data_IF_151210629285
#
_entry.id   IF_151210629285
#
_cell.length_a   1.000
_cell.length_b   1.000
_cell.length_c   1.000
_cell.angle_alpha   90.00
_cell.angle_beta   90.00
_cell.angle_gamma   90.00
#
_symmetry.space_group_name_H-M   'P 1'
#
loop_
_entity.id
_entity.type
_entity.pdbx_description
1 polymer ?
#
# COMPACT_ATOMS: atom_id res chain seq x y z
N UNK A 1 70.95 -35.26 -39.71
CA UNK A 1 71.00 -34.01 -39.00
C UNK A 1 69.93 -34.03 -38.32
N UNK A 2 69.41 -34.37 -37.00
CA UNK A 2 68.35 -34.34 -36.34
C UNK A 2 67.53 -32.89 -36.22
N UNK A 3 66.26 -32.97 -36.77
CA UNK A 3 64.96 -31.97 -36.35
C UNK A 3 64.43 -32.04 -35.54
N UNK A 4 64.63 -31.67 -33.76
CA UNK A 4 64.13 -32.42 -33.16
C UNK A 4 62.43 -31.46 -32.88
N UNK A 5 61.22 -31.75 -32.98
CA UNK A 5 60.24 -31.21 -33.04
C UNK A 5 59.52 -30.98 -31.71
N UNK A 6 59.37 -29.39 -31.41
CA UNK A 6 59.40 -28.98 -30.16
C UNK A 6 57.79 -28.76 -30.76
N UNK A 7 57.32 -29.87 -29.85
CA UNK A 7 55.45 -29.57 -28.85
C UNK A 7 55.21 -28.47 -28.39
N UNK A 8 54.70 -27.54 -28.36
CA UNK A 8 54.17 -26.56 -27.36
C UNK A 8 52.58 -26.78 -26.98
N UNK A 9 53.20 -27.76 -25.89
CA UNK A 9 51.47 -28.14 -25.07
C UNK A 9 50.54 -26.98 -24.11
N UNK A 10 49.70 -26.55 -25.31
CA UNK A 10 48.87 -25.44 -24.62
C UNK A 10 48.15 -26.10 -23.44
N UNK A 11 48.88 -25.95 -21.89
CA UNK A 11 47.78 -26.44 -20.84
C UNK A 11 46.08 -25.07 -20.45
N UNK A 12 45.42 -25.16 -20.97
CA UNK A 12 44.17 -24.66 -21.01
C UNK A 12 43.70 -24.70 -19.21
N UNK A 13 44.05 -24.31 -18.67
CA UNK A 13 43.70 -24.10 -17.62
C UNK A 13 42.40 -23.44 -17.30
N UNK A 14 41.41 -24.48 -17.31
CA UNK A 14 39.61 -24.03 -16.84
C UNK A 14 39.81 -24.04 -15.74
N UNK A 15 39.38 -22.65 -15.42
CA UNK A 15 39.45 -21.49 -14.69
C UNK A 15 37.57 -22.00 -14.35
N UNK A 16 37.30 -23.16 -12.98
CA UNK A 16 35.88 -23.19 -13.03
C UNK A 16 35.37 -22.08 -12.73
N UNK A 17 34.02 -21.45 -13.73
CA UNK A 17 33.72 -20.29 -13.59
C UNK A 17 32.52 -20.84 -12.15
N UNK A 18 32.99 -19.99 -11.11
CA UNK A 18 32.23 -20.32 -10.29
C UNK A 18 30.66 -19.44 -10.54
N UNK A 19 29.81 -19.99 -10.75
CA UNK A 19 28.27 -19.54 -11.05
C UNK A 19 28.21 -18.95 -9.44
N UNK A 20 28.09 -17.47 -9.67
CA UNK A 20 27.93 -16.57 -9.01
C UNK A 20 26.66 -17.10 -8.27
N UNK A 21 26.11 -17.70 -7.23
CA UNK A 21 25.09 -17.73 -6.18
C UNK A 21 24.04 -16.77 -6.76
N UNK A 22 22.93 -17.18 -7.86
CA UNK A 22 21.95 -16.38 -7.98
C UNK A 22 21.02 -15.90 -6.91
N UNK A 23 20.79 -14.86 -6.25
CA UNK A 23 20.08 -14.93 -5.16
C UNK A 23 18.33 -15.85 -5.64
N UNK A 24 18.42 -16.66 -4.59
CA UNK A 24 17.43 -17.36 -4.56
C UNK A 24 16.43 -17.06 -3.88
N UNK A 25 15.66 -16.16 -5.20
CA UNK A 25 13.99 -15.50 -4.89
C UNK A 25 13.42 -15.70 -5.67
N UNK A 26 12.29 -17.05 -5.79
CA UNK A 26 11.11 -17.14 -6.65
C UNK A 26 10.18 -16.84 -5.04
N UNK A 27 10.24 -15.86 -4.52
CA UNK A 27 9.37 -14.99 -3.43
C UNK A 27 7.52 -15.48 -3.95
N UNK A 28 6.76 -16.37 -3.08
CA UNK A 28 5.65 -16.76 -3.17
C UNK A 28 4.93 -15.13 -3.53
N UNK A 29 4.23 -14.65 -4.77
CA UNK A 29 3.51 -13.52 -4.91
C UNK A 29 3.53 -12.41 -3.76
N UNK A 30 4.70 -11.72 -3.68
CA UNK A 30 5.24 -10.73 -2.84
C UNK A 30 5.22 -11.00 -1.68
N UNK A 31 5.22 -12.04 -1.13
CA UNK A 31 4.93 -12.27 0.35
C UNK A 31 6.31 -12.59 0.43
N UNK A 32 6.77 -12.42 2.00
CA UNK A 32 8.29 -12.53 2.68
C UNK A 32 7.45 -13.26 4.22
N UNK A 33 8.59 -14.29 4.21
CA UNK A 33 8.51 -14.72 5.62
C UNK A 33 7.38 -15.89 5.58
N UNK A 34 7.09 -16.31 6.98
CA UNK A 34 6.40 -17.56 7.01
C UNK A 34 4.91 -16.02 7.72
N UNK A 35 3.13 -16.85 7.91
CA UNK A 35 2.42 -16.15 8.46
C UNK A 35 2.88 -16.15 10.10
N UNK A 36 2.53 -14.97 10.72
CA UNK A 36 2.52 -15.42 12.10
C UNK A 36 1.30 -16.14 12.68
N UNK A 37 1.80 -16.27 13.98
CA UNK A 37 0.68 -16.92 14.51
C UNK A 37 -1.46 -16.75 14.72
N UNK A 38 -1.09 -15.14 14.17
CA UNK A 38 -2.38 -14.98 14.25
C UNK A 38 -3.03 -14.81 12.51
N UNK A 39 -2.47 -15.13 12.02
CA UNK A 39 -2.04 -15.02 10.17
C UNK A 39 -1.41 -13.81 9.62
N UNK A 40 -0.97 -13.21 10.02
CA UNK A 40 -0.09 -12.41 9.12
C UNK A 40 1.08 -12.38 8.70
N UNK A 41 0.97 -12.07 6.97
CA UNK A 41 2.66 -12.38 6.38
C UNK A 41 2.62 -11.08 6.13
N UNK A 42 4.36 -10.51 6.32
CA UNK A 42 4.51 -9.53 5.63
C UNK A 42 4.36 -9.57 3.85
N UNK A 43 4.39 -8.18 3.57
CA UNK A 43 4.44 -7.87 2.45
C UNK A 43 5.12 -6.74 1.86
N UNK A 44 6.38 -6.53 2.93
CA UNK A 44 7.64 -6.05 2.83
C UNK A 44 8.56 -6.32 3.63
N UNK A 45 9.79 -6.32 3.26
CA UNK A 45 10.92 -6.85 3.51
C UNK A 45 11.63 -6.25 4.76
N UNK A 46 10.96 -4.68 5.30
CA UNK A 46 11.67 -3.55 5.45
C UNK A 46 12.94 -3.10 4.50
N UNK A 47 13.29 -3.70 3.50
CA UNK A 47 14.70 -2.96 2.85
C UNK A 47 14.12 -3.01 1.03
N UNK A 48 13.90 -3.82 0.56
CA UNK A 48 13.67 -3.22 -0.82
C UNK A 48 11.68 -3.09 -1.38
N UNK A 49 11.96 -2.26 -2.31
CA UNK A 49 10.55 -2.11 -3.06
C UNK A 49 10.04 -3.84 -3.65
N UNK A 50 10.86 -4.56 -3.84
CA UNK A 50 10.85 -5.95 -4.59
C UNK A 50 9.69 -6.12 -4.92
N UNK A 51 8.13 -6.30 -4.36
CA UNK A 51 7.34 -6.58 -4.87
C UNK A 51 6.04 -5.19 -4.67
N UNK A 52 6.57 -3.81 -4.75
CA UNK A 52 5.96 -3.10 -4.76
C UNK A 52 6.53 -2.22 -6.63
N UNK A 53 5.55 -1.79 -7.12
CA UNK A 53 5.90 -0.64 -8.42
C UNK A 53 4.89 -0.03 -8.83
N UNK A 54 5.21 1.59 -9.02
CA UNK A 54 4.66 2.98 -9.39
C UNK A 54 4.87 2.84 -10.62
N UNK A 55 3.78 3.79 -11.23
CA UNK A 55 4.64 4.17 -12.53
C UNK A 55 5.79 4.68 -13.28
N UNK A 56 5.58 5.75 -11.39
CA UNK A 56 6.92 6.55 -11.83
C UNK A 56 7.60 6.10 -10.02
N UNK A 57 8.67 5.20 -9.83
CA UNK A 57 9.05 4.92 -8.86
C UNK A 57 10.52 5.86 -8.70
N UNK A 58 10.66 7.18 -9.13
CA UNK A 58 11.50 8.05 -8.69
C UNK A 58 10.88 9.04 -7.08
N UNK A 59 9.59 8.60 -7.24
CA UNK A 59 9.38 8.98 -5.51
C UNK A 59 9.21 8.43 -4.44
N UNK A 60 9.35 7.23 -5.09
CA UNK A 60 9.30 6.23 -3.83
C UNK A 60 11.03 5.29 -3.36
N UNK A 61 11.40 5.04 -2.46
CA UNK A 61 12.56 4.48 -1.84
C UNK A 61 12.12 3.78 -0.63
N UNK A 62 13.15 3.78 0.09
CA UNK A 62 13.25 2.77 1.54
C UNK A 62 14.56 3.54 2.11
N UNK A 63 13.53 4.21 3.63
CA UNK A 63 14.01 5.16 4.48
C UNK A 63 13.73 3.79 5.23
N UNK A 64 14.82 4.29 6.64
CA UNK A 64 14.29 4.08 7.89
C UNK A 64 13.61 2.30 7.91
N UNK A 65 13.42 1.52 7.02
CA UNK A 65 12.82 0.39 7.02
C UNK A 65 11.57 0.83 6.87
N UNK A 66 11.34 1.71 6.18
CA UNK A 66 9.94 1.83 5.44
C UNK A 66 9.75 2.05 4.27
N UNK A 67 9.06 1.87 3.73
CA UNK A 67 8.28 2.54 2.31
C UNK A 67 8.33 3.98 2.75
N UNK A 68 9.12 4.47 1.48
CA UNK A 68 9.14 6.15 1.93
C UNK A 68 8.47 6.37 0.19
N UNK A 69 7.43 7.61 0.35
CA UNK A 69 6.85 7.74 -0.48
C UNK A 69 7.59 9.97 -0.32
N UNK A 70 8.14 10.04 -1.41
CA UNK A 70 8.43 11.66 -1.21
C UNK A 70 8.29 12.72 -1.87
N UNK A 71 7.73 13.97 -1.66
CA UNK A 71 7.58 15.26 -2.71
C UNK A 71 8.31 16.25 -2.49
N UNK A 72 9.37 16.83 -3.01
CA UNK A 72 10.01 18.39 -2.55
C UNK A 72 10.07 19.33 -4.09
N UNK A 73 10.05 20.64 -3.37
CA UNK A 73 10.35 21.53 -4.10
C UNK A 73 10.73 21.37 -5.82
N UNK A 74 12.08 20.73 -5.72
CA UNK A 74 12.93 20.22 -6.76
C UNK A 74 12.39 18.94 -6.95
N UNK A 75 11.64 18.44 -6.79
CA UNK A 75 10.79 17.17 -7.24
C UNK A 75 9.55 17.18 -7.70
N UNK A 76 8.08 18.05 -7.61
CA UNK A 76 7.19 18.36 -7.35
C UNK A 76 5.95 17.00 -7.53
N UNK A 77 5.43 16.58 -6.56
CA UNK A 77 4.57 15.48 -7.07
C UNK A 77 3.01 16.22 -7.87
N UNK A 78 2.84 16.41 -9.48
CA UNK A 78 1.96 17.28 -9.93
C UNK A 78 0.24 16.35 -9.88
N UNK A 79 0.46 14.73 -9.88
CA UNK A 79 -0.44 13.99 -9.89
C UNK A 79 -0.41 13.21 -8.71
N UNK A 80 -1.38 12.13 -8.24
CA UNK A 80 -1.18 11.03 -7.06
C UNK A 80 -0.28 10.37 -7.76
N UNK A 81 0.98 9.74 -6.79
CA UNK A 81 1.46 8.41 -7.27
C UNK A 81 1.16 7.23 -6.44
N UNK A 82 1.22 6.01 -6.79
CA UNK A 82 0.52 5.05 -6.16
C UNK A 82 1.72 4.21 -6.01
N UNK A 83 1.89 3.88 -5.18
CA UNK A 83 2.61 2.43 -5.02
C UNK A 83 1.83 1.16 -4.63
N UNK A 84 2.33 0.05 -5.73
CA UNK A 84 1.24 -1.07 -5.79
C UNK A 84 2.01 -2.27 -5.53
N UNK A 85 1.09 -3.07 -4.86
CA UNK A 85 2.02 -4.71 -4.30
C UNK A 85 1.38 -5.48 -5.36
N UNK A 86 2.81 -5.75 -5.74
CA UNK A 86 2.35 -6.68 -6.60
C UNK A 86 2.17 -8.57 -6.55
N UNK A 87 1.40 -8.55 -5.14
CA UNK A 87 1.23 -10.17 -5.26
C UNK A 87 -0.20 -10.60 -5.54
N UNK A 88 -1.20 -9.30 -6.01
CA UNK A 88 -2.33 -9.54 -7.21
C UNK A 88 -3.45 -9.24 -5.95
N UNK A 89 -4.69 -9.38 -6.44
CA UNK A 89 -5.43 -8.64 -5.76
C UNK A 89 -6.17 -9.23 -4.58
N UNK A 90 -6.94 -8.79 -3.92
CA UNK A 90 -7.19 -8.87 -2.30
C UNK A 90 -8.64 -8.73 -2.57
N UNK A 91 -9.45 -9.68 -1.98
CA UNK A 91 -11.15 -9.77 -1.44
C UNK A 91 -10.96 -9.53 0.18
N UNK A 92 -11.55 -10.49 0.95
CA UNK A 92 -11.39 -10.31 2.15
C UNK A 92 -10.26 -10.19 2.89
N UNK A 93 -9.80 -9.53 3.56
CA UNK A 93 -8.45 -9.25 4.13
C UNK A 93 -8.76 -8.60 5.43
N UNK A 94 -7.56 -8.63 6.24
CA UNK A 94 -6.78 -7.78 7.15
C UNK A 94 -5.43 -7.44 6.84
N UNK A 95 -5.54 -5.93 7.12
CA UNK A 95 -4.39 -5.20 6.54
C UNK A 95 -3.78 -4.95 7.84
N UNK A 96 -2.69 -4.73 8.56
CA UNK A 96 -1.73 -3.88 9.29
C UNK A 96 -0.71 -3.61 8.90
N UNK A 97 -0.06 -2.20 9.13
CA UNK A 97 0.88 -1.28 8.72
C UNK A 97 0.68 -0.32 9.81
N UNK A 98 2.39 0.40 9.82
CA UNK A 98 2.40 1.60 10.67
C UNK A 98 2.50 2.90 9.49
N UNK A 99 1.91 3.93 10.30
CA UNK A 99 2.21 5.38 9.14
C UNK A 99 2.64 6.50 9.87
N UNK A 100 3.67 7.45 9.44
CA UNK A 100 3.63 8.80 9.60
C UNK A 100 3.97 9.43 8.30
N UNK A 101 3.32 10.57 8.62
CA UNK A 101 3.33 11.68 7.60
C UNK A 101 3.33 13.31 7.81
N UNK A 102 3.65 13.75 7.07
CA UNK A 102 4.52 15.23 7.47
C UNK A 102 4.57 15.86 5.72
N UNK A 103 3.44 17.37 5.91
CA UNK A 103 3.72 18.17 4.88
C UNK A 103 2.26 18.05 4.08
N UNK A 104 1.86 19.12 3.51
CA UNK A 104 0.69 18.77 2.51
C UNK A 104 -0.87 18.03 3.33
N UNK A 105 -0.66 18.58 4.89
CA UNK A 105 -1.91 18.06 5.28
C UNK A 105 -1.75 16.99 5.65
N UNK A 106 -1.09 16.22 5.11
CA UNK A 106 -0.73 14.42 5.50
C UNK A 106 -1.61 14.20 5.25
N UNK A 107 -1.78 14.45 3.64
CA UNK A 107 -3.19 13.93 2.77
C UNK A 107 -2.04 12.90 2.05
N UNK A 108 -2.77 11.57 2.50
CA UNK A 108 -2.10 10.16 1.75
C UNK A 108 -3.34 9.01 2.19
N UNK A 109 -3.26 7.78 1.90
CA UNK A 109 -3.90 7.02 2.10
C UNK A 109 -3.70 5.83 1.52
N UNK A 110 -4.30 4.64 1.80
CA UNK A 110 -4.12 3.02 1.38
C UNK A 110 -5.03 2.79 0.81
N UNK A 111 -5.03 2.93 -1.34
CA UNK A 111 -5.61 2.11 -1.60
C UNK A 111 -6.14 0.82 -1.56
N UNK A 112 -7.45 -0.11 -1.37
CA UNK A 112 -7.97 -1.44 -1.43
C UNK A 112 -9.20 -1.59 -2.36
N UNK A 113 -8.76 -2.77 -2.53
CA UNK A 113 -9.66 -3.38 -3.42
C UNK A 113 -10.12 -2.68 -4.86
N UNK A 114 -9.03 -1.80 -4.97
CA UNK A 114 -8.68 -0.67 -5.94
C UNK A 114 -8.87 -1.64 -7.63
N UNK A 115 -8.87 -0.58 -8.97
CA UNK A 115 -8.17 -1.01 -9.92
C UNK A 115 -7.18 0.26 -10.10
N UNK A 116 -6.15 0.30 -10.67
CA UNK A 116 -5.50 1.53 -11.04
C UNK A 116 -4.83 1.28 -12.75
N UNK A 117 -5.47 2.69 -13.48
CA UNK A 117 -5.27 3.10 -14.46
C UNK A 117 -4.04 2.94 -15.26
N UNK A 118 -4.02 2.96 -16.28
CA UNK A 118 -2.53 2.94 -17.31
C UNK A 118 -1.73 4.27 -16.84
N UNK A 119 -2.14 5.55 -16.59
CA UNK A 119 -1.48 6.26 -16.01
C UNK A 119 -1.31 6.74 -14.93
N UNK A 120 -1.86 5.06 -13.89
CA UNK A 120 -1.67 5.09 -12.65
C UNK A 120 -2.18 5.61 -11.46
N UNK A 121 -2.81 6.21 -11.83
CA UNK A 121 -4.30 6.76 -11.42
C UNK A 121 -4.82 5.57 -10.17
N UNK A 122 -5.15 5.68 -8.91
CA UNK A 122 -6.36 4.80 -8.49
C UNK A 122 -8.07 4.92 -9.00
N UNK A 123 -8.81 4.11 -8.43
CA UNK A 123 -10.21 3.98 -8.47
C UNK A 123 -10.60 2.91 -7.60
N UNK A 124 -11.29 3.44 -6.77
CA UNK A 124 -11.93 2.71 -5.44
C UNK A 124 -11.70 3.18 -4.21
N UNK A 125 -11.82 2.14 -3.32
CA UNK A 125 -11.84 2.66 -1.79
C UNK A 125 -10.58 2.69 -1.50
N UNK A 126 -10.48 4.04 -0.71
CA UNK A 126 -9.50 4.35 -0.07
C UNK A 126 -9.67 4.88 1.17
N UNK A 127 -8.33 3.96 2.48
CA UNK A 127 -8.48 4.36 3.98
C UNK A 127 -7.54 5.53 3.87
N UNK A 128 -8.30 6.65 4.34
CA UNK A 128 -7.72 7.53 4.47
C UNK A 128 -6.29 8.19 5.43
N UNK A 129 -5.85 8.53 5.10
CA UNK A 129 -4.76 9.51 6.21
C UNK A 129 -4.91 11.07 5.92
N UNK A 130 -5.38 11.81 7.07
CA UNK A 130 -4.98 13.22 7.23
C UNK A 130 -4.49 13.53 8.28
N UNK A 131 -4.36 14.63 8.59
CA UNK A 131 -3.47 15.67 9.80
C UNK A 131 -4.95 15.65 10.96
N UNK A 132 -6.09 15.46 10.53
CA UNK A 132 -6.56 15.50 11.75
C UNK A 132 -8.37 15.61 10.65
N UNK A 133 -9.45 15.23 11.51
CA UNK A 133 -11.01 15.42 11.08
C UNK A 133 -11.30 14.69 10.00
N UNK A 134 -12.41 14.76 9.84
CA UNK A 134 -13.36 13.77 8.50
C UNK A 134 -12.76 12.31 7.85
N UNK A 135 -11.00 12.99 7.19
CA UNK A 135 -10.69 11.96 6.42
C UNK A 135 -9.29 11.21 6.98
N UNK A 136 -9.27 11.72 8.28
CA UNK A 136 -8.16 10.30 8.92
C UNK A 136 -9.04 9.43 9.04
N UNK A 137 -8.72 8.14 8.74
CA UNK A 137 -9.59 6.90 9.05
C UNK A 137 -10.78 6.89 8.60
N UNK A 138 -11.05 8.03 7.52
CA UNK A 138 -12.11 7.89 6.71
C UNK A 138 -12.09 6.72 5.62
N UNK A 139 -13.32 6.36 5.06
CA UNK A 139 -13.37 5.39 4.11
C UNK A 139 -13.88 6.16 2.69
N UNK A 140 -13.33 6.68 1.44
CA UNK A 140 -12.91 7.20 0.46
C UNK A 140 -13.24 6.46 -0.70
N UNK A 141 -13.84 6.85 -1.49
CA UNK A 141 -13.90 6.30 -3.50
C UNK A 141 -13.71 6.77 -4.42
N UNK A 142 -12.33 6.75 -4.51
CA UNK A 142 -11.50 7.76 -4.89
C UNK A 142 -11.83 7.84 -6.77
N UNK A 143 -12.25 8.45 -7.66
CA UNK A 143 -12.67 8.32 -8.75
C UNK A 143 -13.67 7.93 -9.58
N UNK A 144 -14.35 7.45 -8.61
CA UNK A 144 -15.75 6.73 -8.77
C UNK A 144 -16.89 7.64 -8.93
N UNK A 145 -17.73 7.15 -9.70
CA UNK A 145 -18.82 8.04 -10.46
C UNK A 145 -20.07 7.37 -9.67
N UNK A 146 -20.16 7.87 -8.74
CA UNK A 146 -21.35 7.67 -7.23
C UNK A 146 -21.62 8.49 -7.09
N UNK A 147 -23.27 9.05 -6.25
CA UNK A 147 -24.07 10.30 -6.25
C UNK A 147 -23.66 10.32 -4.79
N UNK A 148 -23.09 11.60 -4.76
CA UNK A 148 -22.50 12.55 -3.41
C UNK A 148 -21.78 12.50 -3.28
N UNK A 149 -20.75 12.76 -1.93
CA UNK A 149 -19.42 12.55 -1.88
C UNK A 149 -18.42 11.48 -1.71
N UNK A 150 -17.43 11.83 -2.04
CA UNK A 150 -15.98 10.38 -2.41
C UNK A 150 -16.09 10.04 -0.80
N UNK A 151 -15.93 10.81 0.09
CA UNK A 151 -16.23 10.20 1.99
C UNK A 151 -17.12 9.55 1.66
N UNK A 152 -17.21 8.45 2.03
CA UNK A 152 -18.41 7.54 2.19
C UNK A 152 -18.30 6.96 4.06
N UNK A 153 -17.85 7.57 4.38
CA UNK A 153 -17.67 7.12 5.62
C UNK A 153 -16.50 7.65 6.22
N UNK A 154 -17.25 8.84 7.21
CA UNK A 154 -16.46 9.96 8.09
C UNK A 154 -15.76 9.15 9.45
N UNK A 155 -14.62 9.95 9.62
CA UNK A 155 -13.87 9.52 11.12
C UNK A 155 -15.09 10.10 11.97
N UNK A 156 -15.17 8.71 13.27
CA UNK A 156 -16.07 9.25 14.33
C UNK A 156 -17.77 8.47 13.49
N UNK A 157 -17.46 8.46 12.32
CA UNK A 157 -18.88 7.49 11.75
C UNK A 157 -19.27 6.29 11.36
N UNK A 158 -20.22 5.77 11.43
CA UNK A 158 -20.97 4.68 10.54
C UNK A 158 -21.21 4.63 9.88
N UNK A 159 -20.76 4.43 8.36
CA UNK A 159 -22.38 4.45 6.71
C UNK A 159 -22.55 3.33 6.85
N UNK A 160 -24.09 3.39 6.19
CA UNK A 160 -24.79 2.12 5.54
C UNK A 160 -25.34 2.73 3.99
N UNK A 161 -24.45 2.14 2.95
CA UNK A 161 -25.63 2.64 1.74
C UNK A 161 -25.58 1.87 1.13
N UNK A 162 -27.60 1.72 1.28
CA UNK A 162 -28.36 0.48 0.29
C UNK A 162 -28.16 0.44 -1.00
N UNK A 163 -28.70 -1.10 -1.73
CA UNK A 163 -28.66 -1.14 -3.09
C UNK A 163 -29.02 -0.15 -3.84
N UNK A 164 -29.59 1.02 -3.59
CA UNK A 164 -29.87 2.03 -4.30
C UNK A 164 -29.42 3.03 -4.12
N UNK A 165 -27.88 2.73 -3.68
CA UNK A 165 -27.08 4.19 -3.76
C UNK A 165 -27.50 5.32 -2.22
N UNK A 166 -28.46 4.89 -1.70
CA UNK A 166 -28.82 5.71 -0.32
C UNK A 166 -27.78 5.85 0.71
N UNK A 167 -27.40 6.93 1.18
CA UNK A 167 -26.51 6.58 2.19
C UNK A 167 -26.99 6.91 3.80
N UNK A 168 -27.13 6.19 4.48
CA UNK A 168 -27.50 6.51 6.01
C UNK A 168 -26.11 6.71 7.11
N UNK A 169 -26.07 7.28 8.12
CA UNK A 169 -24.50 7.48 8.40
C UNK A 169 -25.28 8.01 10.38
N UNK A 170 -24.36 7.07 11.79
CA UNK A 170 -24.59 7.08 12.53
C UNK A 170 -23.11 7.49 13.23
N UNK A 171 -23.16 7.70 14.80
CA UNK A 171 -22.07 8.14 14.88
C UNK A 171 -21.64 7.06 16.29
N UNK A 172 -20.16 6.72 15.45
CA UNK A 172 -19.59 5.66 16.63
C UNK A 172 -18.84 5.86 17.72
N UNK A 173 -19.17 7.33 17.59
CA UNK A 173 -17.92 8.13 19.05
C UNK A 173 -17.48 9.45 19.07
N UNK A 174 -16.34 9.24 19.45
CA UNK A 174 -15.49 10.56 19.32
C UNK A 174 -14.45 10.45 17.86
N UNK A 175 -13.90 11.47 17.34
CA UNK A 175 -13.47 11.65 15.96
C UNK A 175 -11.73 11.09 16.55
N UNK A 176 -11.13 9.94 16.17
CA UNK A 176 -9.82 8.85 16.23
C UNK A 176 -8.93 10.57 15.60
N UNK A 177 -7.63 10.49 16.81
CA UNK A 177 -6.60 11.02 16.16
C UNK A 177 -5.05 10.65 16.06
N UNK A 178 -4.30 10.81 15.21
CA UNK A 178 -2.78 10.39 14.81
C UNK A 178 -2.13 11.11 15.88
N UNK A 179 -0.99 10.27 16.49
CA UNK A 179 0.27 10.70 16.80
C UNK A 179 0.84 11.55 15.92
N UNK A 180 1.44 12.75 16.26
CA UNK A 180 1.94 13.83 15.73
C UNK A 180 3.69 12.95 14.82
N UNK A 181 3.77 14.10 14.12
CA UNK A 181 5.31 13.75 13.59
C UNK A 181 6.18 13.99 14.15
N UNK A 182 7.17 13.21 14.65
CA UNK A 182 7.89 12.07 13.51
C UNK A 182 7.19 10.38 14.05
N UNK A 183 6.39 10.68 15.23
CA UNK A 183 5.48 9.35 15.57
C UNK A 183 4.94 8.64 14.54
N UNK A 184 5.18 7.15 15.16
CA UNK A 184 4.10 6.28 13.92
C UNK A 184 3.07 5.85 14.74
N UNK A 185 1.64 5.79 13.42
CA UNK A 185 0.22 5.04 13.97
C UNK A 185 0.09 3.91 13.36
N UNK A 186 -0.33 3.10 14.28
CA UNK A 186 -1.18 1.90 13.63
C UNK A 186 -2.31 2.15 12.59
N UNK A 187 -2.15 1.27 11.84
CA UNK A 187 -3.18 1.24 11.16
C UNK A 187 -3.86 -0.29 11.25
N UNK A 188 -5.13 -0.49 11.02
CA UNK A 188 -6.14 -1.60 10.80
C UNK A 188 -7.06 -1.53 9.97
N UNK A 189 -7.16 -2.26 9.01
CA UNK A 189 -7.82 -2.29 7.58
C UNK A 189 -8.44 -3.50 7.96
N UNK A 190 -9.70 -3.58 8.04
CA UNK A 190 -10.50 -5.04 7.42
C UNK A 190 -11.72 -4.92 6.88
N UNK A 191 -11.42 -5.50 5.74
CA UNK A 191 -12.90 -5.60 4.45
C UNK A 191 -13.11 -7.33 4.49
N UNK A 192 -14.57 -7.19 4.63
CA UNK A 192 -14.96 -8.77 4.69
C UNK A 192 -16.59 -8.34 3.82
N UNK A 193 -16.92 -9.22 2.73
CA UNK A 193 -17.75 -9.05 1.76
C UNK A 193 -17.94 -7.31 2.16
N UNK A 194 -18.73 -6.99 2.19
CA UNK A 194 -19.51 -5.33 1.63
C UNK A 194 -19.17 -4.60 3.44
N UNK A 195 -18.33 -5.47 4.24
CA UNK A 195 -18.26 -4.38 5.68
C UNK A 195 -16.80 -4.22 5.55
N UNK A 196 -16.44 -2.87 5.66
CA UNK A 196 -15.14 -2.26 5.79
C UNK A 196 -14.81 -1.52 7.01
N UNK A 197 -13.88 -1.64 8.18
CA UNK A 197 -13.54 -1.31 9.51
C UNK A 197 -12.18 -1.10 9.52
N UNK A 198 -11.72 0.76 9.43
CA UNK A 198 -10.55 1.20 9.44
C UNK A 198 -10.33 1.45 11.25
N UNK A 199 -9.44 1.10 11.45
CA UNK A 199 -8.97 1.60 12.75
C UNK A 199 -7.57 2.40 12.95
N UNK A 200 -7.66 3.39 13.89
CA UNK A 200 -6.08 4.37 13.78
C UNK A 200 -5.84 4.24 15.47
N UNK A 201 -4.73 3.54 15.68
CA UNK A 201 -4.22 3.19 16.67
C UNK A 201 -5.03 2.96 18.21
N UNK A 202 -5.48 1.62 17.67
CA UNK A 202 -6.72 0.26 18.24
C UNK A 202 -7.82 0.93 18.49
N UNK A 203 -8.36 1.79 18.24
CA UNK A 203 -9.68 2.82 18.27
C UNK A 203 -10.42 2.78 16.75
N UNK A 204 -11.84 2.56 16.42
CA UNK A 204 -12.50 2.10 16.04
C UNK A 204 -12.66 4.23 14.72
N UNK A 205 -12.15 4.50 13.59
CA UNK A 205 -12.12 5.30 13.30
C UNK A 205 -13.28 5.80 11.85
N UNK A 206 -13.66 4.89 11.38
CA UNK A 206 -15.04 4.50 10.64
C UNK A 206 -15.52 3.06 10.68
N UNK A 207 -16.71 3.21 9.76
CA UNK A 207 -17.13 1.60 9.66
C UNK A 207 -18.05 2.10 8.15
N UNK A 208 -18.09 1.44 7.28
CA UNK A 208 -18.56 1.41 5.87
C UNK A 208 -19.53 0.02 5.58
N UNK A 209 -20.79 -0.07 5.56
CA UNK A 209 -21.29 -1.08 4.98
C UNK A 209 -21.80 -0.91 3.76
N UNK A 210 -21.26 -1.09 2.45
CA UNK A 210 -21.36 -0.85 1.08
C UNK A 210 -22.03 -2.02 0.32
N UNK A 211 -23.47 -1.80 -0.02
CA UNK A 211 -24.85 -2.71 -0.56
C UNK A 211 -25.10 -2.22 -1.89
N UNK A 212 -23.91 -1.11 -2.64
CA UNK A 212 -24.56 -0.80 -3.92
C UNK A 212 -24.40 -1.34 -4.71
N UNK A 213 -24.94 -2.01 -5.26
CA UNK A 213 -24.68 -3.01 -6.85
C UNK A 213 -24.10 -2.51 -7.57
N UNK A 214 -23.68 -1.19 -8.35
CA UNK A 214 -23.78 -0.33 -9.15
C UNK A 214 -22.12 -0.02 -9.35
N UNK A 215 -22.12 -0.58 -8.20
CA UNK A 215 -20.75 -0.04 -7.18
C UNK A 215 -19.60 -0.43 -6.63
N UNK A 216 -19.96 -1.76 -6.01
CA UNK A 216 -19.63 -2.09 -4.66
C UNK A 216 -18.36 -2.96 -5.05
N UNK A 217 -17.29 -2.61 -4.79
CA UNK A 217 -15.28 -3.35 -5.22
C UNK A 217 -15.63 -4.30 -3.97
N UNK A 218 -15.84 -5.95 -4.18
CA UNK A 218 -15.29 -6.76 -3.82
C UNK A 218 -14.13 -7.57 -3.46
N UNK A 219 -13.09 -7.09 -5.05
CA UNK A 219 -11.43 -7.27 -5.07
C UNK A 219 -11.24 -6.46 -5.64
N UNK A 220 -9.64 -6.47 -5.55
CA UNK A 220 -8.75 -5.55 -6.21
C UNK A 220 -7.72 -5.44 -5.44
N UNK A 221 -6.69 -4.38 -6.43
CA UNK A 221 -5.23 -4.02 -5.79
C UNK A 221 -5.13 -3.28 -4.88
N UNK A 222 -4.18 -3.45 -3.88
CA UNK A 222 -3.66 -3.10 -2.61
C UNK A 222 -2.29 -1.82 -3.35
N UNK A 223 -2.68 -0.43 -2.79
CA UNK A 223 -1.60 0.65 -3.13
C UNK A 223 -1.32 1.67 -2.22
N UNK A 224 -0.34 2.30 -2.09
CA UNK A 224 -0.35 3.42 -0.95
C UNK A 224 0.27 4.90 -2.08
N UNK A 225 -0.91 5.96 -1.24
CA UNK A 225 -0.55 7.15 -2.02
C UNK A 225 0.70 8.13 -1.33
N UNK A 226 0.84 8.51 -2.63
CA UNK A 226 1.50 9.84 -2.38
C UNK A 226 0.68 10.94 -3.20
N UNK A 227 0.47 11.90 -2.20
CA UNK A 227 -0.79 12.58 -2.87
C UNK A 227 0.40 13.92 -3.98
N UNK A 228 -0.55 14.60 -4.36
CA UNK A 228 -0.04 15.91 -5.36
C UNK A 228 -0.51 17.18 -4.38
N UNK A 229 0.73 18.26 -4.92
CA UNK A 229 0.51 19.30 -4.43
C UNK A 229 1.41 19.60 -3.64
N UNK A 230 1.41 20.21 -2.33
CA UNK A 230 2.95 20.90 -1.54
C UNK A 230 3.65 19.71 -1.29
N UNK A 231 5.16 19.96 -1.01
CA UNK A 231 5.85 18.35 -0.48
C UNK A 231 5.85 18.02 0.70
N UNK A 232 5.56 16.59 1.05
CA UNK A 232 5.16 15.86 1.53
C UNK A 232 6.44 15.06 1.98
N UNK A 233 6.10 13.81 2.73
CA UNK A 233 6.65 12.72 3.34
C UNK A 233 5.38 11.90 3.74
N UNK A 234 5.60 10.56 3.55
CA UNK A 234 4.89 9.50 4.11
C UNK A 234 5.42 8.52 4.18
N UNK A 235 5.66 7.79 5.17
CA UNK A 235 6.35 6.42 5.33
C UNK A 235 5.58 5.28 5.59
N UNK A 236 5.58 4.20 5.38
CA UNK A 236 4.77 2.97 5.68
C UNK A 236 5.69 1.71 5.86
N UNK A 237 5.68 0.96 7.13
CA UNK A 237 6.23 0.47 7.81
C UNK A 237 5.38 -0.85 8.33
N UNK A 238 6.52 -2.11 8.60
CA UNK A 238 5.54 -3.19 9.33
C UNK A 238 3.74 -3.55 8.17
N UNK A 239 4.17 -3.90 7.22
CA UNK A 239 3.24 -4.05 6.01
C UNK A 239 2.71 -5.75 6.28
N UNK A 240 1.97 -6.38 6.80
CA UNK A 240 1.34 -7.19 6.91
C UNK A 240 -0.06 -7.84 6.91
N UNK A 241 -0.63 -8.75 5.38
CA UNK A 241 -1.87 -9.11 5.47
C UNK A 241 -2.24 -10.46 6.02
N UNK A 242 -3.36 -10.19 5.94
CA UNK A 242 -4.09 -11.61 6.50
C UNK A 242 -5.13 -12.12 5.14
N UNK A 243 -5.25 -12.74 4.30
CA UNK A 243 -6.37 -12.85 3.49
C UNK A 243 -7.24 -14.20 4.09
N UNK A 244 -8.54 -14.01 4.12
CA UNK A 244 -9.51 -14.87 4.80
C UNK A 244 -9.89 -15.83 3.61
#
# INVERSE_FOLDING_TARGET
MNRTLLLFGFFIVAIPLLAADKPDVPQSRGYFGKPDKDGFQAVFDGKTLAAWRCVDMSYWSVRDGAITGESTADHPCTKNKFVVWQGGELSDFELKLKFRATGNGCNSGVQFRSVFRLDGLAVGYQADIYQSGNYLGGVCDELHKRDGPELLSANGSKSVIDKDGKRTATRLGEQVKMNPWPEWNDYHIIAEGTHITLKINGQTASELIDNEDAHLDLSGLLGLQLRSGQPMTVQFKDVKLKTK
#
